data_IF_945054077092
#
_entry.id   IF_945054077092
#
_cell.length_a   1.000
_cell.length_b   1.000
_cell.length_c   1.000
_cell.angle_alpha   90.00
_cell.angle_beta   90.00
_cell.angle_gamma   90.00
#
_symmetry.space_group_name_H-M   'P 1'
#
loop_
_entity.id
_entity.type
_entity.pdbx_description
1 polymer ?
#
# COMPACT_ATOMS: atom_id res chain seq x y z
N UNK A 1 7.37 -3.25 -4.70
CA UNK A 1 8.32 -3.97 -4.37
C UNK A 1 8.12 -5.55 -4.67
N UNK A 2 8.98 -6.55 -4.25
CA UNK A 2 8.37 -7.72 -4.62
C UNK A 2 7.99 -8.38 -3.53
N UNK A 3 7.14 -8.75 -3.74
CA UNK A 3 6.18 -9.69 -2.01
C UNK A 3 6.49 -11.29 -2.39
N UNK A 4 6.67 -11.46 -1.25
CA UNK A 4 6.22 -12.78 -0.93
C UNK A 4 4.85 -13.10 -0.77
N UNK A 5 4.48 -14.02 -1.80
CA UNK A 5 3.03 -14.23 -1.75
C UNK A 5 3.03 -15.78 -0.81
N UNK A 6 3.93 -15.97 -0.55
CA UNK A 6 4.14 -17.21 0.40
C UNK A 6 3.84 -16.73 2.16
N UNK A 7 3.85 -15.92 2.14
CA UNK A 7 3.60 -15.71 3.57
C UNK A 7 1.99 -15.36 4.25
N UNK A 8 1.58 -16.08 5.61
CA UNK A 8 0.44 -16.08 5.73
C UNK A 8 -0.95 -14.97 5.59
N UNK A 9 -2.01 -15.01 5.30
CA UNK A 9 -3.13 -14.22 5.55
C UNK A 9 -3.33 -12.92 5.88
N UNK A 10 -2.81 -13.23 7.57
CA UNK A 10 -2.80 -11.99 8.50
C UNK A 10 -1.74 -10.92 8.25
N UNK A 11 -0.46 -12.01 7.72
CA UNK A 11 0.67 -11.23 7.76
C UNK A 11 1.06 -10.24 6.56
N UNK A 12 -0.15 -11.17 5.10
CA UNK A 12 -0.12 -10.11 3.78
C UNK A 12 -0.97 -9.01 4.10
N UNK A 13 -2.32 -9.32 4.78
CA UNK A 13 -3.14 -8.21 5.43
C UNK A 13 -2.67 -7.18 6.22
N UNK A 14 -2.11 -7.18 7.52
CA UNK A 14 -1.24 -6.44 8.20
C UNK A 14 -0.55 -5.36 7.41
N UNK A 15 0.36 -6.02 6.69
CA UNK A 15 1.24 -5.49 5.22
C UNK A 15 0.45 -4.42 4.62
N UNK A 16 -0.29 -5.10 4.07
CA UNK A 16 -1.49 -4.02 3.20
C UNK A 16 -2.01 -3.14 4.01
N UNK A 17 -2.96 -2.89 5.11
CA UNK A 17 -3.45 -2.14 5.95
C UNK A 17 -1.82 -1.16 6.01
N UNK A 18 -0.61 -1.55 6.71
CA UNK A 18 0.23 -0.43 6.70
C UNK A 18 0.36 0.37 6.17
N UNK A 19 0.42 -0.32 4.69
CA UNK A 19 0.99 0.84 3.48
C UNK A 19 -0.28 1.30 2.86
N UNK A 20 -1.60 1.11 2.83
CA UNK A 20 -2.93 1.93 2.92
C UNK A 20 -2.08 2.87 3.91
N UNK A 21 -2.37 2.26 5.25
CA UNK A 21 -2.61 3.82 6.22
C UNK A 21 -1.38 4.59 5.80
N UNK A 22 -0.24 4.35 5.54
CA UNK A 22 0.99 5.32 4.99
C UNK A 22 0.41 6.47 3.78
N UNK A 23 -0.30 5.73 2.66
CA UNK A 23 -0.58 6.43 1.43
C UNK A 23 -1.43 7.85 1.81
N UNK A 24 -2.35 6.89 3.12
CA UNK A 24 -3.32 7.84 3.55
C UNK A 24 -2.82 9.25 4.10
N UNK A 25 -2.02 8.97 4.95
CA UNK A 25 -0.90 9.97 5.66
C UNK A 25 0.05 10.81 4.87
N UNK A 26 -0.13 10.22 3.44
CA UNK A 26 1.11 11.07 2.85
C UNK A 26 0.10 11.78 1.79
N UNK A 27 -0.67 11.12 1.25
CA UNK A 27 -1.91 12.30 0.81
C UNK A 27 -2.50 13.16 1.35
N UNK A 28 -2.51 13.18 2.58
CA UNK A 28 -2.97 14.42 3.38
C UNK A 28 -2.46 15.23 3.84
N UNK A 29 -0.53 14.65 3.98
CA UNK A 29 0.08 15.48 3.56
C UNK A 29 0.43 16.91 2.61
N UNK A 30 0.02 15.90 1.67
CA UNK A 30 0.18 16.48 -0.03
C UNK A 30 -0.88 17.34 0.02
N UNK A 31 -1.80 17.29 0.46
CA UNK A 31 -3.24 17.66 0.40
C UNK A 31 -2.88 19.29 1.11
N UNK A 32 -2.69 19.04 2.26
CA UNK A 32 -2.24 20.44 3.20
C UNK A 32 -0.75 21.42 2.58
N UNK A 33 -0.15 20.97 1.45
CA UNK A 33 0.99 21.67 0.92
C UNK A 33 0.23 22.96 0.62
N UNK A 34 1.07 23.76 0.98
CA UNK A 34 1.49 25.18 0.21
C UNK A 34 1.88 25.69 -1.68
N UNK A 35 0.67 25.59 -2.50
CA UNK A 35 1.35 25.07 -3.94
C UNK A 35 1.97 26.36 -3.82
N UNK A 36 2.06 27.12 -3.68
CA UNK A 36 2.58 28.53 -3.78
C UNK A 36 4.21 28.96 -2.85
N UNK A 37 4.70 27.58 -2.26
CA UNK A 37 5.73 27.46 -1.32
C UNK A 37 6.47 26.20 -1.67
N UNK A 38 5.87 25.59 -2.36
CA UNK A 38 5.95 23.95 -2.28
C UNK A 38 6.30 23.78 -3.85
N UNK A 39 7.47 23.29 -3.81
CA UNK A 39 8.14 22.83 -5.36
C UNK A 39 7.21 21.98 -6.07
N UNK A 40 6.79 22.29 -7.58
CA UNK A 40 6.10 21.28 -8.54
C UNK A 40 6.99 20.23 -8.36
N UNK A 41 8.46 19.58 -8.80
CA UNK A 41 8.84 18.90 -8.07
C UNK A 41 8.82 17.77 -6.69
N UNK A 42 8.04 18.94 -5.66
CA UNK A 42 7.95 18.18 -4.55
C UNK A 42 6.95 17.64 -4.70
N UNK A 43 5.83 17.84 -5.44
CA UNK A 43 4.68 17.26 -5.62
C UNK A 43 4.25 16.62 -6.31
N UNK A 44 4.93 16.70 -7.38
CA UNK A 44 5.19 15.23 -8.50
C UNK A 44 5.88 14.08 -7.85
N UNK A 45 6.85 14.39 -7.12
CA UNK A 45 7.90 13.31 -6.16
C UNK A 45 6.88 12.91 -5.17
N UNK A 46 5.95 13.02 -4.40
CA UNK A 46 5.12 12.88 -3.48
C UNK A 46 3.92 12.09 -4.06
N UNK A 47 3.47 12.57 -5.07
CA UNK A 47 1.94 11.93 -5.88
C UNK A 47 2.68 10.71 -6.36
N UNK A 48 3.61 10.65 -6.89
CA UNK A 48 4.35 9.35 -7.55
C UNK A 48 4.91 8.45 -6.62
N UNK A 49 5.16 8.79 -5.26
CA UNK A 49 5.90 7.75 -3.98
C UNK A 49 4.13 7.37 -3.69
N UNK A 50 3.01 8.33 -3.14
CA UNK A 50 1.82 8.04 -2.87
C UNK A 50 0.93 6.37 -4.11
N UNK A 51 1.07 6.67 -5.41
CA UNK A 51 1.19 5.77 -6.11
C UNK A 51 1.78 4.70 -6.23
N UNK A 52 3.07 5.14 -6.24
CA UNK A 52 3.61 3.82 -5.88
C UNK A 52 3.56 2.34 -4.68
N UNK A 53 3.15 2.86 -3.88
CA UNK A 53 2.82 2.31 -2.45
C UNK A 53 1.59 2.32 -2.49
N UNK A 54 0.52 3.29 -2.84
CA UNK A 54 -0.69 2.38 -3.30
C UNK A 54 -0.88 1.35 -4.04
N UNK A 55 -0.14 1.05 -5.17
CA UNK A 55 0.00 0.00 -5.89
C UNK A 55 0.43 -1.59 -5.26
N UNK A 56 1.41 -1.45 -4.48
CA UNK A 56 2.19 -2.28 -3.70
C UNK A 56 1.28 -2.66 -2.80
N UNK A 57 0.47 -1.96 -1.74
CA UNK A 57 -0.69 -1.93 -1.07
C UNK A 57 -1.92 -3.20 -2.03
N UNK A 58 -2.06 -3.13 -3.07
CA UNK A 58 -3.38 -3.65 -3.94
C UNK A 58 -2.77 -4.90 -4.05
N UNK A 59 -1.45 -5.02 -4.47
CA UNK A 59 -0.51 -5.99 -4.86
C UNK A 59 -0.79 -7.06 -3.28
N UNK A 60 -0.54 -6.49 -2.37
CA UNK A 60 -0.66 -7.05 -1.13
C UNK A 60 -1.96 -7.50 -0.90
N UNK A 61 -2.97 -6.40 -0.87
CA UNK A 61 -4.45 -7.27 -0.84
C UNK A 61 -4.48 -8.43 -1.46
N UNK A 62 -4.30 -8.42 -3.03
CA UNK A 62 -4.58 -9.51 -3.77
C UNK A 62 -3.80 -10.96 -3.52
N UNK A 63 -2.73 -10.59 -3.10
CA UNK A 63 -1.45 -12.12 -2.08
C UNK A 63 -2.18 -12.42 -0.73
N UNK A 64 -3.26 -11.48 0.15
CA UNK A 64 -3.45 -12.08 0.85
C UNK A 64 -4.70 -12.38 0.69
N UNK A 65 -5.60 -12.03 -0.25
CA UNK A 65 -6.70 -13.43 -0.51
C UNK A 65 -6.53 -14.72 -1.42
N UNK A 66 -5.18 -14.50 -1.87
CA UNK A 66 -4.88 -15.76 -2.53
C UNK A 66 -4.31 -16.95 -0.98
N UNK A 67 -3.86 -16.01 0.02
CA UNK A 67 -3.24 -16.61 1.36
C UNK A 67 -4.44 -17.14 1.82
N UNK A 68 -5.48 -16.52 1.84
CA UNK A 68 -6.79 -16.46 2.54
C UNK A 68 -7.75 -18.19 1.75
N UNK A 69 -7.32 -17.84 0.72
CA UNK A 69 -7.98 -19.68 -0.03
C UNK A 69 -7.36 -20.56 -0.03
N UNK A 70 -5.94 -20.20 0.19
CA UNK A 70 -4.92 -21.59 0.36
C UNK A 70 -5.05 -22.14 1.88
N UNK A 71 -4.89 -21.22 2.69
CA UNK A 71 -5.64 -21.65 3.84
C UNK A 71 -6.61 -22.19 4.52
N UNK A 72 -7.63 -21.61 3.87
CA UNK A 72 -9.19 -22.35 3.89
C UNK A 72 -8.97 -23.55 3.43
N UNK A 73 -8.37 -23.76 2.07
CA UNK A 73 -8.58 -25.81 1.60
C UNK A 73 -7.76 -26.33 2.97
N UNK A 74 -6.78 -26.05 3.59
CA UNK A 74 -6.08 -26.86 4.41
C UNK A 74 -7.02 -27.58 5.51
N UNK A 75 -7.84 -26.60 6.08
CA UNK A 75 -8.93 -27.02 6.67
C UNK A 75 -10.30 -27.80 6.66
N UNK A 76 -10.01 -28.10 5.41
CA UNK A 76 -11.27 -29.01 4.53
C UNK A 76 -10.65 -30.55 4.86
#
# INVERSE_FOLDING_TARGET
>A
MLIDASQPFAVLEECAEHRLYVVKNLLNSMASMNPSRTDAHDFSNIAEAAYLMLKDACDLLEAARLAAMREGRRNE
#
